data_IF_484465063655
#
_entry.id   IF_484465063655
#
_cell.length_a   1.000
_cell.length_b   1.000
_cell.length_c   1.000
_cell.angle_alpha   90.00
_cell.angle_beta   90.00
_cell.angle_gamma   90.00
#
_symmetry.space_group_name_H-M   'P 1'
#
loop_
_entity.id
_entity.type
_entity.pdbx_description
1 polymer ?
#
# COMPACT_ATOMS: atom_id res chain seq x y z
N UNK A 1 -20.93 75.46 -12.08
CA UNK A 1 -21.57 74.07 -12.08
C UNK A 1 -20.16 73.18 -12.09
N UNK A 2 -20.38 72.43 -10.83
CA UNK A 2 -19.33 71.07 -10.84
C UNK A 2 -19.70 69.50 -10.64
N UNK A 3 -18.68 69.16 -11.32
CA UNK A 3 -19.01 67.62 -11.88
C UNK A 3 -18.60 67.28 -10.74
N UNK A 4 -19.45 66.43 -10.26
CA UNK A 4 -19.36 65.35 -9.23
C UNK A 4 -18.27 63.86 -9.78
N UNK A 5 -17.67 63.59 -9.21
CA UNK A 5 -16.32 62.65 -9.18
C UNK A 5 -16.85 61.66 -7.92
N UNK A 6 -17.21 60.10 -8.85
CA UNK A 6 -17.95 59.31 -8.21
C UNK A 6 -16.25 58.08 -7.52
N UNK A 7 -16.32 58.24 -6.40
CA UNK A 7 -15.27 57.24 -6.38
C UNK A 7 -15.97 55.83 -5.87
N UNK A 8 -15.95 54.92 -7.13
CA UNK A 8 -15.80 53.54 -6.73
C UNK A 8 -14.67 52.79 -5.74
N UNK A 9 -15.25 52.62 -4.59
CA UNK A 9 -14.40 51.71 -3.36
C UNK A 9 -14.94 50.56 -3.80
N UNK A 10 -13.86 49.80 -4.47
CA UNK A 10 -13.48 48.26 -4.63
C UNK A 10 -13.08 47.58 -3.10
N UNK A 11 -14.06 47.22 -2.20
CA UNK A 11 -14.23 46.47 -1.42
C UNK A 11 -13.11 44.84 -2.18
N UNK A 12 -12.26 44.66 -1.13
CA UNK A 12 -11.44 43.41 -1.62
C UNK A 12 -11.93 42.68 -0.39
N UNK A 13 -12.70 41.37 -0.67
CA UNK A 13 -13.18 40.20 -0.36
C UNK A 13 -11.92 39.53 0.50
N UNK A 14 -11.16 39.60 1.39
CA UNK A 14 -10.09 38.80 1.84
C UNK A 14 -11.18 37.52 2.19
N UNK A 15 -11.21 36.57 1.61
CA UNK A 15 -11.50 35.37 1.95
C UNK A 15 -10.63 34.32 3.02
N UNK A 16 -10.45 34.58 4.24
CA UNK A 16 -10.28 34.30 5.61
C UNK A 16 -9.82 32.30 5.21
N UNK A 17 -8.90 32.05 4.44
CA UNK A 17 -8.55 30.47 5.02
C UNK A 17 -8.30 29.84 6.27
N UNK A 18 -9.61 29.26 6.05
CA UNK A 18 -9.80 28.50 7.17
C UNK A 18 -8.62 27.48 7.80
N UNK A 19 -7.82 27.42 8.48
CA UNK A 19 -6.79 26.72 8.97
C UNK A 19 -7.24 26.16 10.26
N UNK A 20 -7.81 24.68 9.94
CA UNK A 20 -8.33 23.62 11.29
C UNK A 20 -7.42 24.17 12.32
N UNK A 21 -7.57 24.92 12.95
CA UNK A 21 -6.93 25.01 14.41
C UNK A 21 -7.20 23.87 15.12
N UNK A 22 -6.36 23.00 15.43
CA UNK A 22 -6.53 22.09 16.35
C UNK A 22 -6.77 22.06 17.49
N UNK A 23 -8.12 22.44 17.84
CA UNK A 23 -8.85 22.75 19.10
C UNK A 23 -8.77 22.00 20.30
N UNK A 24 -7.87 22.57 21.46
CA UNK A 24 -7.74 21.71 22.60
C UNK A 24 -8.79 21.35 23.35
N UNK A 25 -9.11 19.96 23.52
CA UNK A 25 -10.17 19.66 24.07
C UNK A 25 -10.53 20.47 25.74
N UNK A 26 -11.81 20.97 25.74
CA UNK A 26 -11.96 21.48 27.21
C UNK A 26 -11.93 20.96 28.02
N UNK A 27 -11.97 21.29 29.30
CA UNK A 27 -11.98 20.52 30.27
C UNK A 27 -13.40 19.87 30.80
N UNK A 28 -14.38 20.54 30.52
CA UNK A 28 -16.01 19.72 30.17
C UNK A 28 -15.93 18.04 29.37
N UNK A 29 -15.25 18.54 28.05
CA UNK A 29 -15.58 17.29 26.97
C UNK A 29 -14.36 16.03 28.07
N UNK A 30 -12.88 16.44 28.58
CA UNK A 30 -12.25 15.47 29.09
C UNK A 30 -12.94 14.64 30.27
N UNK A 31 -13.98 15.71 31.25
CA UNK A 31 -14.58 15.30 32.10
C UNK A 31 -16.07 14.33 31.45
N UNK A 32 -16.46 14.94 30.02
CA UNK A 32 -17.20 14.00 29.95
C UNK A 32 -16.75 12.49 29.64
N UNK A 33 -15.45 12.69 29.05
CA UNK A 33 -14.59 11.04 28.11
C UNK A 33 -14.08 10.65 29.24
N UNK A 34 -13.97 11.16 30.51
CA UNK A 34 -13.64 10.22 31.73
C UNK A 34 -15.11 9.56 32.41
N UNK A 35 -15.99 10.14 32.04
CA UNK A 35 -16.99 9.53 32.48
C UNK A 35 -17.72 8.57 31.79
N UNK A 36 -17.62 8.86 30.09
CA UNK A 36 -17.50 7.34 29.36
C UNK A 36 -16.57 6.33 29.64
N UNK A 37 -15.42 6.49 29.85
CA UNK A 37 -14.28 5.42 29.91
C UNK A 37 -14.37 4.75 31.78
N UNK A 38 -15.53 4.41 31.70
CA UNK A 38 -15.51 3.49 33.16
C UNK A 38 -14.23 2.48 33.37
N UNK A 39 -13.35 2.85 34.31
CA UNK A 39 -12.17 2.00 34.35
C UNK A 39 -12.73 0.63 35.06
N UNK A 40 -11.85 -0.68 34.27
CA UNK A 40 -12.69 -1.68 34.90
C UNK A 40 -12.52 -2.14 36.34
N UNK A 41 -13.73 -2.81 36.72
CA UNK A 41 -13.42 -2.81 38.70
C UNK A 41 -13.03 -3.98 38.81
N UNK A 42 -12.22 -4.21 39.97
CA UNK A 42 -11.94 -5.55 40.12
C UNK A 42 -12.53 -6.80 40.02
N UNK A 43 -13.82 -6.66 39.94
CA UNK A 43 -15.32 -7.54 39.46
C UNK A 43 -15.10 -7.69 38.18
N UNK A 44 -14.95 -7.04 37.08
CA UNK A 44 -14.88 -6.99 35.86
C UNK A 44 -13.17 -7.66 35.09
N UNK A 45 -12.67 -7.25 36.32
CA UNK A 45 -11.07 -7.89 36.34
C UNK A 45 -11.01 -9.51 36.57
N UNK A 46 -12.27 -9.87 36.97
CA UNK A 46 -11.87 -11.00 38.34
C UNK A 46 -12.78 -12.13 36.97
N UNK A 47 -14.40 -11.55 36.57
CA UNK A 47 -15.27 -12.04 35.34
C UNK A 47 -13.93 -12.25 34.07
N UNK A 48 -13.40 -11.19 33.85
CA UNK A 48 -12.31 -11.35 32.68
C UNK A 48 -10.91 -12.44 32.79
N UNK A 49 -10.52 -13.07 34.24
CA UNK A 49 -10.20 -13.73 34.55
C UNK A 49 -10.72 -15.40 34.48
N UNK A 50 -11.98 -15.46 34.61
CA UNK A 50 -12.55 -16.18 34.58
C UNK A 50 -12.93 -16.57 33.19
N UNK A 51 -12.93 -15.79 32.38
CA UNK A 51 -13.41 -15.93 31.29
C UNK A 51 -12.69 -16.29 30.01
N UNK A 52 -10.98 -15.88 30.51
CA UNK A 52 -10.17 -15.60 29.59
C UNK A 52 -9.07 -16.71 30.54
N UNK A 53 -9.63 -17.82 31.00
CA UNK A 53 -8.71 -19.03 31.75
C UNK A 53 -7.76 -19.59 31.28
N UNK A 54 -6.37 -18.77 31.97
CA UNK A 54 -5.01 -19.25 30.90
C UNK A 54 -4.65 -20.69 31.03
N UNK A 55 -4.62 -21.98 30.22
CA UNK A 55 -5.16 -23.09 29.92
C UNK A 55 -3.41 -23.48 31.42
N UNK A 56 -3.88 -24.73 32.59
CA UNK A 56 -2.67 -24.51 33.18
C UNK A 56 -1.36 -25.00 32.67
N UNK A 57 -0.38 -24.49 33.64
CA UNK A 57 0.85 -24.95 33.69
C UNK A 57 0.81 -26.44 33.03
N UNK A 58 0.36 -27.36 33.53
CA UNK A 58 0.73 -28.64 33.07
C UNK A 58 0.40 -28.83 31.71
N UNK A 59 -0.84 -28.12 31.22
CA UNK A 59 -0.39 -27.83 29.77
C UNK A 59 0.20 -27.08 28.56
N UNK A 60 0.54 -26.22 29.32
CA UNK A 60 1.56 -25.73 28.77
C UNK A 60 3.22 -26.46 28.55
N UNK A 61 3.34 -27.03 29.82
CA UNK A 61 4.17 -28.45 29.28
C UNK A 61 4.27 -28.87 28.64
N UNK A 62 3.15 -29.73 28.70
CA UNK A 62 2.94 -30.55 27.76
C UNK A 62 3.15 -29.62 26.21
N UNK A 63 2.43 -28.89 25.67
CA UNK A 63 2.48 -28.38 24.56
C UNK A 63 4.24 -27.91 24.14
N UNK A 64 4.68 -27.83 25.30
CA UNK A 64 6.32 -27.20 25.02
C UNK A 64 6.97 -28.76 24.98
N UNK A 65 6.61 -29.65 25.55
CA UNK A 65 7.20 -31.07 25.88
C UNK A 65 6.56 -31.23 24.09
N UNK A 66 5.73 -31.42 23.47
CA UNK A 66 4.93 -32.19 22.40
C UNK A 66 5.58 -31.53 21.10
N UNK A 67 6.33 -30.12 21.35
CA UNK A 67 7.58 -30.07 20.03
C UNK A 67 8.39 -31.05 20.37
N UNK A 68 8.15 -32.24 19.07
CA UNK A 68 9.22 -32.68 19.03
C UNK A 68 10.93 -31.77 18.63
N UNK A 69 11.80 -31.80 19.56
CA UNK A 69 13.24 -31.08 19.28
C UNK A 69 13.40 -30.98 17.64
N UNK A 70 13.13 -29.92 16.88
CA UNK A 70 13.82 -29.30 15.82
C UNK A 70 14.87 -30.46 16.19
N UNK A 71 15.05 -31.33 15.25
CA UNK A 71 16.75 -31.91 14.90
C UNK A 71 17.25 -31.28 14.26
N UNK A 72 17.87 -30.18 14.42
CA UNK A 72 18.77 -29.12 13.57
C UNK A 72 20.12 -30.05 12.78
N UNK A 73 20.58 -31.44 13.21
CA UNK A 73 21.18 -32.54 12.47
C UNK A 73 20.75 -32.60 11.40
N UNK A 74 19.42 -33.04 11.42
CA UNK A 74 18.64 -33.72 10.32
C UNK A 74 18.70 -32.13 9.07
N UNK A 75 18.75 -30.92 9.23
CA UNK A 75 18.39 -29.62 8.65
C UNK A 75 20.13 -30.08 7.80
N UNK A 76 19.88 -29.89 6.41
CA UNK A 76 21.04 -29.93 5.56
C UNK A 76 21.85 -29.04 5.99
N UNK A 77 22.53 -28.79 6.29
CA UNK A 77 23.24 -27.12 6.81
C UNK A 77 24.61 -27.64 5.41
N UNK A 78 24.31 -26.27 4.67
CA UNK A 78 25.34 -26.12 3.72
C UNK A 78 26.79 -26.34 3.96
N UNK A 79 27.33 -27.49 3.56
CA UNK A 79 28.42 -27.69 3.45
C UNK A 79 29.66 -26.47 3.01
N UNK A 80 29.91 -25.37 3.99
CA UNK A 80 31.08 -24.50 3.37
C UNK A 80 30.87 -23.59 5.09
N UNK A 81 31.94 -22.75 5.19
CA UNK A 81 31.94 -21.79 5.80
C UNK A 81 31.11 -20.42 5.63
N UNK A 82 29.74 -19.93 5.90
CA UNK A 82 29.17 -19.41 5.85
C UNK A 82 29.52 -17.61 5.70
N UNK A 83 30.45 -17.12 4.75
CA UNK A 83 31.24 -15.85 4.53
C UNK A 83 30.28 -14.85 5.03
N UNK A 84 30.10 -14.85 6.52
CA UNK A 84 29.27 -13.43 6.96
C UNK A 84 29.62 -12.38 6.49
N UNK A 85 30.60 -12.09 6.43
CA UNK A 85 31.84 -10.68 5.83
C UNK A 85 31.58 -11.03 4.76
N UNK A 86 31.54 -11.43 3.87
CA UNK A 86 30.97 -11.39 2.18
C UNK A 86 29.60 -11.25 2.20
N UNK A 87 28.50 -11.85 3.13
CA UNK A 87 27.56 -11.43 2.93
C UNK A 87 27.03 -9.88 3.63
N UNK A 88 27.48 -9.29 4.63
CA UNK A 88 27.24 -8.23 5.07
C UNK A 88 27.69 -7.06 4.02
N UNK A 89 29.07 -7.10 3.65
CA UNK A 89 29.33 -6.72 2.38
C UNK A 89 28.84 -6.66 1.18
N UNK A 90 28.67 -7.84 0.52
CA UNK A 90 27.21 -7.92 -0.47
C UNK A 90 26.35 -7.23 0.25
N UNK A 91 25.53 -7.15 0.89
CA UNK A 91 24.37 -6.25 1.63
C UNK A 91 24.09 -5.24 1.75
N UNK A 92 25.78 -4.72 2.17
CA UNK A 92 26.00 -3.10 2.03
C UNK A 92 26.03 -2.59 0.76
N UNK A 93 27.03 -3.61 0.30
CA UNK A 93 26.94 -3.36 -1.59
C UNK A 93 25.51 -2.64 -2.48
N UNK A 94 24.82 -3.98 -1.89
CA UNK A 94 23.41 -4.07 -2.49
C UNK A 94 22.29 -3.32 -1.73
N UNK A 95 22.82 -2.99 -0.94
CA UNK A 95 21.73 -1.97 0.24
C UNK A 95 20.99 -1.13 -0.78
N UNK A 96 21.64 -0.25 -1.40
CA UNK A 96 21.11 1.04 -2.39
C UNK A 96 20.72 0.50 -3.18
N UNK A 97 21.13 -0.41 -3.76
CA UNK A 97 20.13 -1.15 -5.00
C UNK A 97 18.82 -1.92 -4.31
N UNK A 98 19.17 -1.89 -3.33
CA UNK A 98 17.63 -2.68 -2.59
C UNK A 98 16.97 -1.29 -1.96
N UNK A 99 17.19 -0.26 -1.61
CA UNK A 99 16.54 0.53 -1.74
C UNK A 99 16.47 1.56 -2.77
N UNK A 100 16.74 2.18 -4.04
CA UNK A 100 16.87 1.95 -5.16
C UNK A 100 15.59 1.28 -5.78
N UNK A 101 15.82 -0.32 -5.66
CA UNK A 101 14.50 -1.25 -6.14
C UNK A 101 13.53 -0.81 -5.24
N UNK A 102 13.01 -0.25 -4.46
CA UNK A 102 11.94 -0.21 -3.91
C UNK A 102 10.74 0.45 -4.84
N UNK A 103 11.10 -0.26 -6.63
CA UNK A 103 10.11 -0.32 -7.52
C UNK A 103 9.22 1.00 -7.94
N UNK A 104 9.29 2.48 -7.31
CA UNK A 104 8.42 3.02 -7.98
C UNK A 104 9.13 4.19 -8.39
N UNK A 105 10.61 4.60 -8.39
CA UNK A 105 11.54 5.15 -9.11
C UNK A 105 12.24 4.26 -10.03
N UNK A 106 11.78 4.20 -10.76
CA UNK A 106 12.40 3.83 -11.97
C UNK A 106 12.97 4.11 -13.09
N UNK A 107 13.84 4.33 -14.31
CA UNK A 107 14.49 4.81 -15.18
C UNK A 107 13.46 5.06 -16.46
N UNK A 108 12.23 3.88 -16.23
CA UNK A 108 11.24 4.10 -17.09
C UNK A 108 9.73 4.16 -16.39
N UNK A 109 8.95 4.96 -17.20
CA UNK A 109 7.31 4.40 -16.69
C UNK A 109 7.10 3.28 -16.28
N UNK A 110 6.48 3.29 -15.35
CA UNK A 110 5.73 1.88 -13.94
C UNK A 110 4.46 2.09 -14.72
N UNK A 111 3.53 1.12 -14.73
CA UNK A 111 2.08 0.68 -14.19
C UNK A 111 1.46 -0.36 -13.38
N UNK A 112 1.23 0.65 -12.03
CA UNK A 112 0.59 -0.40 -10.98
C UNK A 112 -1.00 -0.51 -11.19
N UNK A 113 -1.27 -1.87 -11.19
CA UNK A 113 -3.01 -2.28 -10.90
C UNK A 113 -2.92 -2.80 -9.39
N UNK A 114 -3.35 -1.93 -8.72
CA UNK A 114 -3.38 -2.18 -7.21
C UNK A 114 -5.42 -2.75 -7.63
N UNK A 115 -5.24 -4.70 -7.02
CA UNK A 115 -6.41 -5.48 -6.87
C UNK A 115 -6.89 -6.03 -5.40
N UNK A 116 -7.52 -6.90 -5.11
CA UNK A 116 -7.53 -7.93 -4.25
C UNK A 116 -8.40 -9.19 -4.67
N UNK A 117 -7.52 -10.19 -3.69
CA UNK A 117 -8.21 -11.53 -4.14
C UNK A 117 -9.63 -11.75 -4.49
N UNK A 118 -10.09 -10.78 -3.58
CA UNK A 118 -11.82 -10.85 -3.33
C UNK A 118 -12.81 -10.21 -4.45
N UNK A 119 -11.97 -9.86 -5.44
CA UNK A 119 -12.56 -9.59 -6.93
C UNK A 119 -13.24 -10.96 -7.56
N UNK A 120 -13.97 -10.12 -8.67
CA UNK A 120 -14.45 -11.63 -9.65
C UNK A 120 -13.19 -12.21 -10.31
N UNK A 121 -13.15 -13.64 -9.82
CA UNK A 121 -12.00 -13.78 -10.95
C UNK A 121 -11.93 -14.06 -12.47
N UNK A 122 -13.28 -13.36 -13.17
CA UNK A 122 -12.81 -12.73 -14.53
C UNK A 122 -12.21 -11.62 -14.47
N UNK A 123 -12.81 -11.11 -13.57
CA UNK A 123 -11.84 -9.55 -13.54
C UNK A 123 -10.24 -9.67 -13.18
N UNK A 124 -10.41 -10.43 -12.51
CA UNK A 124 -9.27 -10.60 -12.22
C UNK A 124 -7.63 -11.52 -13.19
N UNK A 125 -8.45 -12.40 -13.96
CA UNK A 125 -7.84 -12.94 -15.37
C UNK A 125 -7.28 -12.03 -16.28
N UNK A 126 -8.75 -10.89 -16.64
CA UNK A 126 -8.48 -9.90 -17.54
C UNK A 126 -7.48 -9.07 -17.07
N UNK A 127 -7.63 -8.59 -15.90
CA UNK A 127 -6.59 -8.08 -15.60
C UNK A 127 -5.01 -8.14 -15.67
N UNK A 128 -4.63 -9.34 -15.48
CA UNK A 128 -3.48 -10.06 -15.36
C UNK A 128 -3.43 -10.43 -16.89
N UNK A 129 -3.96 -10.98 -17.54
CA UNK A 129 -3.40 -10.84 -19.39
C UNK A 129 -3.12 -9.58 -19.82
N UNK A 130 -4.10 -8.48 -19.64
CA UNK A 130 -3.46 -6.99 -20.06
C UNK A 130 -2.17 -6.68 -19.26
N UNK A 131 -2.09 -6.78 -18.25
CA UNK A 131 -0.82 -7.45 -17.07
C UNK A 131 0.21 -7.56 -17.53
N UNK A 132 0.31 -9.10 -18.19
CA UNK A 132 1.08 -9.49 -18.44
C UNK A 132 1.63 -8.65 -20.01
N UNK A 133 1.02 -8.15 -21.33
CA UNK A 133 1.70 -7.68 -22.36
C UNK A 133 1.94 -6.32 -21.97
N UNK A 134 1.36 -5.38 -20.84
CA UNK A 134 1.95 -4.09 -20.65
C UNK A 134 3.14 -4.06 -19.63
N UNK A 135 3.69 -5.65 -18.78
CA UNK A 135 4.35 -5.56 -17.83
C UNK A 135 3.99 -4.72 -16.17
N UNK A 136 2.87 -4.58 -16.19
CA UNK A 136 2.15 -3.41 -15.18
C UNK A 136 2.58 -4.89 -13.63
N UNK A 137 2.66 -4.21 -12.90
CA UNK A 137 3.11 -4.86 -11.65
C UNK A 137 1.27 -5.00 -10.92
N UNK A 138 1.05 -5.84 -10.60
CA UNK A 138 0.03 -6.25 -9.64
C UNK A 138 -0.10 -6.17 -8.33
N UNK A 139 -0.58 -5.40 -7.54
CA UNK A 139 -0.23 -5.25 -6.25
C UNK A 139 -1.74 -5.00 -5.05
N UNK A 140 -1.52 -6.22 -4.58
CA UNK A 140 -1.90 -6.67 -3.04
C UNK A 140 -1.27 -5.70 -1.85
N UNK A 141 -2.68 -5.39 -1.27
CA UNK A 141 -2.42 -4.59 -0.06
C UNK A 141 -2.30 -5.68 1.02
N UNK A 142 -2.23 -7.12 1.06
CA UNK A 142 -2.27 -8.02 2.04
C UNK A 142 -2.52 -9.11 1.62
N UNK A 143 -2.27 -10.17 2.68
CA UNK A 143 -2.09 -11.48 2.62
C UNK A 143 -3.47 -12.11 2.45
N UNK A 144 -3.80 -13.03 1.87
CA UNK A 144 -5.16 -14.01 2.32
C UNK A 144 -5.20 -14.72 3.36
N UNK A 145 -6.06 -14.49 4.38
CA UNK A 145 -6.17 -15.31 5.46
C UNK A 145 -5.08 -15.08 6.11
N UNK A 146 -4.40 -14.05 6.40
CA UNK A 146 -2.36 -14.04 6.61
C UNK A 146 -1.43 -15.33 6.37
N UNK A 147 -2.13 -16.03 5.39
CA UNK A 147 -0.91 -16.70 4.95
C UNK A 147 -0.40 -16.49 3.53
N UNK A 148 1.17 -16.00 3.84
CA UNK A 148 1.36 -16.37 2.15
C UNK A 148 1.63 -17.61 1.43
N UNK A 149 1.61 -18.51 2.14
CA UNK A 149 1.55 -19.62 1.29
C UNK A 149 -0.57 -19.92 0.40
N UNK A 150 -0.74 -19.83 1.16
CA UNK A 150 -2.17 -19.35 0.18
C UNK A 150 -2.44 -18.41 -0.51
N UNK A 151 -2.14 -17.44 -0.01
CA UNK A 151 -2.05 -15.54 -1.25
C UNK A 151 -1.14 -16.53 -2.51
N UNK A 152 0.05 -17.32 -1.99
CA UNK A 152 1.16 -17.38 -3.31
C UNK A 152 -0.04 -18.17 -4.41
N UNK A 153 -0.86 -19.49 -3.65
CA UNK A 153 -1.44 -20.59 -4.30
C UNK A 153 -2.57 -19.85 -5.03
N UNK A 154 -3.03 -19.28 -4.83
CA UNK A 154 -4.21 -18.21 -5.12
C UNK A 154 -4.08 -17.77 -6.92
N UNK A 155 -2.74 -16.67 -6.41
CA UNK A 155 -1.81 -15.94 -7.71
C UNK A 155 -1.67 -17.35 -8.26
N UNK A 156 -0.58 -18.00 -8.66
CA UNK A 156 -0.43 -18.88 -9.26
C UNK A 156 -1.40 -19.51 -9.95
N UNK A 157 -2.54 -19.84 -9.46
CA UNK A 157 -3.50 -20.58 -10.13
C UNK A 157 -4.44 -19.38 -11.19
N UNK A 158 -3.78 -18.47 -10.81
CA UNK A 158 -5.08 -16.91 -11.43
C UNK A 158 -4.14 -16.84 -12.79
N UNK A 159 -2.83 -16.77 -12.26
CA UNK A 159 -1.61 -15.97 -13.70
C UNK A 159 -1.53 -17.58 -14.36
N UNK A 160 -1.66 -18.43 -14.78
CA UNK A 160 -1.62 -19.98 -14.88
C UNK A 160 0.13 -19.92 -15.62
N UNK A 161 0.23 -19.86 -17.40
CA UNK A 161 1.17 -19.92 -17.81
C UNK A 161 1.79 -18.19 -17.85
N UNK A 162 1.01 -17.12 -17.66
CA UNK A 162 1.64 -15.71 -18.21
C UNK A 162 2.38 -15.43 -16.64
N UNK A 163 3.56 -14.41 -17.38
CA UNK A 163 4.28 -13.67 -16.75
C UNK A 163 3.75 -12.27 -16.35
N UNK A 164 3.29 -12.43 -15.00
CA UNK A 164 3.02 -10.75 -14.62
C UNK A 164 3.88 -10.78 -12.72
N UNK A 165 4.16 -9.83 -12.68
CA UNK A 165 4.81 -9.70 -11.64
C UNK A 165 3.74 -8.98 -9.94
N UNK A 166 3.75 -9.70 -8.93
CA UNK A 166 2.97 -9.86 -7.97
C UNK A 166 3.84 -8.75 -6.73
N UNK A 167 3.26 -7.68 -6.26
CA UNK A 167 3.94 -6.85 -4.69
C UNK A 167 2.93 -7.14 -4.26
N UNK A 168 3.33 -7.39 -3.01
CA UNK A 168 2.57 -7.21 -1.65
C UNK A 168 3.31 -6.08 -0.72
N UNK A 169 2.17 -5.02 -1.62
CA UNK A 169 3.06 -3.79 -0.05
C UNK A 169 1.47 -2.94 0.13
N UNK A 170 1.10 -3.40 1.11
CA UNK A 170 0.33 -2.43 2.06
C UNK A 170 0.42 -0.53 2.14
N UNK A 171 2.23 -0.61 1.88
CA UNK A 171 2.41 0.93 1.95
C UNK A 171 1.94 1.63 0.81
N UNK A 172 2.43 0.71 -0.35
CA UNK A 172 1.58 1.73 -1.33
C UNK A 172 0.47 2.00 -2.11
N UNK A 173 -0.45 1.14 -1.34
CA UNK A 173 -2.29 1.73 -1.34
C UNK A 173 -1.88 2.86 -0.52
N UNK A 174 -1.11 3.29 0.68
CA UNK A 174 -0.98 4.53 1.25
C UNK A 174 -0.73 5.87 0.23
N UNK A 175 0.63 5.16 -0.46
CA UNK A 175 1.65 6.19 -0.92
C UNK A 175 0.67 7.02 -2.31
N UNK A 176 -0.09 6.08 -2.53
CA UNK A 176 -0.94 6.49 -3.84
C UNK A 176 -1.99 6.51 -3.48
N UNK A 177 -2.56 7.00 -1.85
CA UNK A 177 -4.14 7.27 -1.74
C UNK A 177 -5.03 6.33 -2.73
N UNK A 178 -4.71 5.03 -2.42
CA UNK A 178 -5.70 3.67 -3.24
C UNK A 178 -6.38 3.42 -1.64
N UNK A 179 -7.71 3.68 -1.92
CA UNK A 179 -8.97 2.87 -0.99
C UNK A 179 -9.90 1.95 -1.68
N UNK A 180 -9.71 2.18 -2.94
CA UNK A 180 -10.77 0.82 -3.43
C UNK A 180 -9.72 -0.11 -4.39
N UNK A 181 -10.48 -0.88 -5.26
CA UNK A 181 -9.85 -1.72 -5.78
C UNK A 181 -10.90 -1.92 -7.38
N UNK A 182 -10.38 -2.31 -8.59
CA UNK A 182 -9.18 -2.33 -8.62
C UNK A 182 -8.82 -0.50 -9.12
N UNK A 183 -7.98 0.17 -9.30
CA UNK A 183 -7.32 1.53 -9.13
C UNK A 183 -6.05 0.82 -9.92
N UNK A 184 -5.44 2.07 -10.94
CA UNK A 184 -4.34 2.03 -11.61
C UNK A 184 -3.23 3.13 -11.75
N UNK A 185 -2.63 3.32 -11.38
CA UNK A 185 -1.36 4.27 -11.20
C UNK A 185 -0.20 4.24 -12.12
N UNK A 186 -0.16 5.12 -12.75
CA UNK A 186 0.51 5.13 -14.34
C UNK A 186 1.50 6.39 -13.84
N UNK A 187 2.87 5.87 -13.12
CA UNK A 187 4.39 6.57 -13.03
C UNK A 187 5.09 7.02 -13.73
N UNK A 188 5.94 8.07 -13.72
CA UNK A 188 6.61 8.70 -14.74
C UNK A 188 7.91 7.80 -14.75
N UNK A 189 8.67 7.96 -15.39
CA UNK A 189 9.80 7.71 -15.17
C UNK A 189 10.81 8.97 -13.90
N UNK A 190 11.76 8.01 -13.54
CA UNK A 190 12.54 8.89 -12.33
C UNK A 190 11.65 10.07 -11.57
N UNK A 191 10.27 9.39 -11.49
CA UNK A 191 9.37 10.31 -10.12
C UNK A 191 9.99 10.38 -8.86
N UNK A 192 10.34 12.17 -8.47
CA UNK A 192 10.61 12.35 -7.36
C UNK A 192 10.28 11.26 -6.25
N UNK A 193 11.21 10.86 -4.77
CA UNK A 193 10.70 10.39 -4.54
C UNK A 193 10.36 11.37 -2.89
N UNK A 194 9.76 11.64 -2.03
CA UNK A 194 9.97 12.54 -1.10
C UNK A 194 10.16 12.44 0.30
N UNK A 195 10.78 12.47 1.39
CA UNK A 195 9.91 12.07 2.88
C UNK A 195 8.78 12.51 3.05
N UNK A 196 8.14 11.62 3.82
CA UNK A 196 6.56 12.15 4.25
C UNK A 196 6.28 11.05 5.47
N UNK A 197 5.26 11.48 6.37
CA UNK A 197 4.85 11.27 7.55
C UNK A 197 4.72 9.85 7.82
N UNK A 198 4.67 9.46 5.96
CA UNK A 198 4.11 7.68 6.24
C UNK A 198 5.20 7.11 5.15
N UNK A 199 6.26 7.60 5.33
CA UNK A 199 7.57 7.05 5.03
C UNK A 199 7.67 8.17 3.42
N UNK A 200 8.05 7.17 2.49
CA UNK A 200 8.59 7.70 1.19
C UNK A 200 7.20 7.57 0.91
N UNK A 201 6.62 8.95 -0.18
CA UNK A 201 5.83 9.34 -1.18
C UNK A 201 6.41 10.25 -2.16
N UNK A 202 5.14 9.84 -3.55
CA UNK A 202 5.98 10.30 -4.69
C UNK A 202 4.81 11.64 -5.11
N UNK A 203 5.84 12.50 -5.85
CA UNK A 203 4.94 13.69 -5.70
C UNK A 203 3.72 13.55 -6.66
N UNK A 204 2.71 13.93 -6.04
CA UNK A 204 1.17 14.02 -7.08
C UNK A 204 1.54 14.55 -8.42
N UNK A 205 2.45 15.25 -8.76
CA UNK A 205 2.45 15.69 -9.79
C UNK A 205 3.66 14.50 -11.02
N UNK A 206 3.76 13.57 -10.37
CA UNK A 206 4.59 12.56 -11.16
C UNK A 206 4.30 10.84 -11.03
N UNK A 207 2.93 11.31 -10.99
CA UNK A 207 1.94 10.09 -11.18
C UNK A 207 -0.18 10.63 -11.34
N UNK A 208 -0.27 9.42 -12.14
CA UNK A 208 -1.92 9.60 -12.47
C UNK A 208 -2.41 8.73 -12.30
N UNK A 209 -3.81 8.46 -11.57
CA UNK A 209 -4.53 7.37 -10.75
C UNK A 209 -5.89 7.23 -11.41
N UNK A 210 -6.51 6.02 -11.70
CA UNK A 210 -8.12 6.03 -12.12
C UNK A 210 -8.51 4.59 -11.61
N UNK A 211 -9.53 4.83 -10.42
CA UNK A 211 -9.78 3.84 -9.79
C UNK A 211 -11.86 3.54 -10.85
N UNK A 212 -11.70 2.23 -10.67
CA UNK A 212 -13.03 1.83 -11.19
C UNK A 212 -12.79 0.02 -11.83
N UNK A 213 -13.56 -0.39 -12.05
CA UNK A 213 -13.94 -1.67 -12.46
C UNK A 213 -14.08 -1.97 -13.57
N UNK A 214 -12.81 -1.52 -14.51
CA UNK A 214 -12.52 -1.26 -16.13
C UNK A 214 -11.07 -2.25 -16.24
N UNK A 215 -11.15 -2.08 -17.70
CA UNK A 215 -9.67 -2.96 -17.94
C UNK A 215 -8.90 -1.94 -18.41
N UNK A 216 -7.05 -2.66 -18.55
CA UNK A 216 -6.11 -1.51 -18.32
C UNK A 216 -6.07 -0.72 -19.80
N UNK A 217 -6.58 -1.15 -20.94
CA UNK A 217 -6.59 -0.37 -21.68
C UNK A 217 -7.55 1.10 -21.41
N UNK A 218 -8.73 0.71 -21.24
CA UNK A 218 -9.14 1.82 -20.77
C UNK A 218 -9.25 2.48 -19.81
N UNK A 219 -8.55 2.02 -18.80
CA UNK A 219 -7.78 3.05 -17.89
C UNK A 219 -6.91 3.84 -18.47
N UNK A 220 -5.68 3.68 -19.27
CA UNK A 220 -4.96 4.59 -19.85
C UNK A 220 -5.35 5.73 -20.58
N UNK A 221 -6.55 5.01 -21.35
CA UNK A 221 -7.01 6.15 -22.41
C UNK A 221 -7.66 7.40 -21.46
N UNK A 222 -8.39 6.43 -19.88
CA UNK A 222 -8.90 8.05 -19.14
C UNK A 222 -8.00 8.57 -18.93
N UNK A 223 -6.54 8.23 -18.70
CA UNK A 223 -5.58 8.43 -17.74
C UNK A 223 -4.87 9.90 -18.93
N UNK A 224 -4.94 9.19 -20.45
CA UNK A 224 -4.31 10.25 -21.51
C UNK A 224 -5.30 11.32 -21.78
N UNK A 225 -6.63 11.40 -21.55
CA UNK A 225 -7.50 12.71 -21.58
C UNK A 225 -8.22 13.00 -20.33
N UNK A 226 -8.01 12.91 -19.10
CA UNK A 226 -7.55 13.59 -18.04
C UNK A 226 -6.47 14.12 -17.86
N UNK A 227 -5.38 13.79 -18.03
CA UNK A 227 -4.09 14.02 -17.67
C UNK A 227 -3.72 14.29 -18.69
N UNK A 228 -3.54 14.95 -19.62
CA UNK A 228 -2.35 14.95 -21.07
C UNK A 228 -0.99 14.75 -20.55
N UNK A 229 -0.26 15.61 -19.71
CA UNK A 229 0.76 15.17 -19.03
C UNK A 229 1.57 13.38 -19.04
N UNK A 230 0.93 12.86 -18.87
CA UNK A 230 0.48 11.38 -18.94
C UNK A 230 0.84 10.59 -20.13
N UNK A 231 0.18 11.38 -20.81
CA UNK A 231 -0.33 11.34 -22.48
C UNK A 231 1.08 9.76 -23.13
N UNK A 232 2.45 10.77 -22.90
CA UNK A 232 3.58 9.64 -23.78
C UNK A 232 3.80 8.33 -23.01
N UNK A 233 3.67 8.09 -21.43
CA UNK A 233 3.66 6.71 -20.95
C UNK A 233 2.15 6.26 -21.23
N UNK A 234 1.17 6.76 -21.09
CA UNK A 234 -0.24 5.93 -21.54
C UNK A 234 -0.11 4.93 -22.59
N UNK A 235 0.49 6.31 -23.83
CA UNK A 235 0.64 5.83 -24.95
C UNK A 235 1.83 4.56 -24.88
N UNK A 236 2.64 4.47 -24.61
CA UNK A 236 3.54 3.73 -24.58
C UNK A 236 3.28 2.00 -24.03
N UNK A 237 2.30 2.41 -22.99
CA UNK A 237 1.91 0.62 -22.38
C UNK A 237 0.32 0.55 -23.09
N UNK A 238 -0.11 1.50 -24.24
CA UNK A 238 -1.21 1.46 -24.83
C UNK A 238 -0.70 0.30 -26.54
N UNK A 239 0.46 0.55 -26.71
CA UNK A 239 1.37 0.11 -27.95
C UNK A 239 1.37 -1.17 -27.32
N UNK A 240 1.80 -1.72 -26.22
CA UNK A 240 1.92 -2.91 -25.42
C UNK A 240 0.64 -4.02 -25.64
N UNK A 241 -0.28 -3.46 -25.17
CA UNK A 241 -1.64 -3.88 -25.30
C UNK A 241 -2.27 -4.38 -26.44
N UNK A 242 -2.28 -3.23 -27.60
CA UNK A 242 -2.44 -3.74 -29.18
C UNK A 242 -1.55 -4.40 -30.17
N UNK A 243 -0.12 -3.91 -29.71
CA UNK A 243 0.70 -4.62 -30.66
C UNK A 243 1.27 -5.33 -31.08
#
# INVERSE_FOLDING_TARGET
MPTKTIMAICAFALSSHALAQYRQPTEQEIERAKQQYRQPTDADVEAAKKKYRQPPQSQLDRAASSQSPVNLDAIPMPKGDIDVEGLARAYEQNRHAFEKDKGYASDQPVLFVFVTLGMPEQTLRLLIDQASRTRAIMVLRGLENASIRQTAAHVQQLIGQKQVEWLIDPQAFDRFGVNQAPTFVLVKALAPINDCASGACIAPNAFASIAGDVSIDYALEAIERRAPRFSPEAQLFLKRIRG
#
